data_IF_279166278896
#
_entry.id   IF_279166278896
#
_cell.length_a   1.000
_cell.length_b   1.000
_cell.length_c   1.000
_cell.angle_alpha   90.00
_cell.angle_beta   90.00
_cell.angle_gamma   90.00
#
_symmetry.space_group_name_H-M   'P 1'
#
loop_
_entity.id
_entity.type
_entity.pdbx_description
1 polymer ?
#
# COMPACT_ATOMS: atom_id res chain seq x y z
N UNK A 1 16.73 -8.91 11.67
CA UNK A 1 15.92 -8.20 11.03
C UNK A 1 16.51 -8.14 9.45
N UNK A 2 15.72 -8.46 8.61
CA UNK A 2 15.85 -8.85 6.78
C UNK A 2 14.84 -7.79 6.43
N UNK A 3 15.74 -6.88 5.73
CA UNK A 3 15.10 -5.76 4.75
C UNK A 3 14.97 -6.10 3.19
N UNK A 4 13.75 -6.92 2.85
CA UNK A 4 13.41 -7.39 1.57
C UNK A 4 12.82 -5.94 0.55
N UNK A 5 13.29 -6.23 -0.60
CA UNK A 5 12.71 -5.74 -1.59
C UNK A 5 11.45 -6.26 -2.46
N UNK A 6 10.05 -6.17 -2.03
CA UNK A 6 9.13 -7.23 -2.48
C UNK A 6 8.77 -6.92 -4.07
N UNK A 7 8.75 -7.62 -5.05
CA UNK A 7 8.54 -7.79 -6.52
C UNK A 7 6.60 -7.51 -6.54
N UNK A 8 6.66 -7.20 -7.05
CA UNK A 8 4.57 -7.24 -7.44
C UNK A 8 4.78 -8.79 -7.94
N UNK A 9 3.26 -9.02 -7.34
CA UNK A 9 2.81 -10.56 -7.25
C UNK A 9 2.33 -11.61 -6.45
N UNK A 10 3.26 -11.48 -5.85
CA UNK A 10 3.79 -12.43 -4.39
C UNK A 10 2.94 -11.38 -3.36
N UNK A 11 1.82 -12.56 -2.47
CA UNK A 11 2.20 -11.74 -1.33
C UNK A 11 2.58 -11.74 -0.26
N UNK A 12 3.06 -11.00 1.04
CA UNK A 12 3.74 -10.85 2.14
C UNK A 12 4.05 -11.89 2.62
N UNK A 13 3.01 -12.83 2.95
CA UNK A 13 2.80 -14.04 3.33
C UNK A 13 3.67 -15.32 2.38
N UNK A 14 3.67 -15.39 1.07
CA UNK A 14 4.63 -16.16 -0.07
C UNK A 14 5.98 -15.52 0.22
N UNK A 15 6.53 -14.31 0.03
CA UNK A 15 7.31 -13.88 1.02
C UNK A 15 8.15 -14.24 2.01
N UNK A 16 7.30 -14.19 3.42
CA UNK A 16 7.90 -15.06 4.63
C UNK A 16 8.09 -16.71 4.72
N UNK A 17 7.54 -17.28 3.50
CA UNK A 17 7.16 -18.54 2.79
C UNK A 17 8.87 -18.88 1.97
N UNK A 18 9.65 -18.24 0.94
CA UNK A 18 10.58 -18.19 0.61
C UNK A 18 11.98 -17.55 1.57
N UNK A 19 11.76 -17.06 2.20
CA UNK A 19 12.50 -16.34 3.62
C UNK A 19 12.49 -17.65 4.11
N UNK A 20 11.89 -18.65 4.72
CA UNK A 20 11.79 -19.74 5.84
C UNK A 20 12.79 -20.76 5.27
N UNK A 21 12.40 -20.78 4.20
CA UNK A 21 13.78 -21.69 2.90
C UNK A 21 15.33 -21.16 3.11
N UNK A 22 15.08 -20.12 2.48
CA UNK A 22 16.29 -19.20 2.20
C UNK A 22 17.14 -19.64 3.58
N UNK A 23 16.34 -19.44 4.62
CA UNK A 23 17.12 -18.72 6.38
C UNK A 23 17.40 -20.05 6.67
N UNK A 24 16.93 -21.33 6.80
CA UNK A 24 16.55 -22.58 7.26
C UNK A 24 15.97 -22.36 8.19
N UNK A 25 14.80 -21.81 8.73
CA UNK A 25 14.18 -21.70 9.74
C UNK A 25 12.81 -21.18 9.84
N UNK A 26 11.58 -21.64 10.81
CA UNK A 26 10.21 -21.61 10.72
C UNK A 26 9.97 -20.44 11.08
N UNK A 27 11.06 -19.30 12.14
CA UNK A 27 10.95 -18.53 12.58
C UNK A 27 11.23 -17.04 11.97
N UNK A 28 10.22 -17.04 10.86
CA UNK A 28 9.71 -15.70 9.92
C UNK A 28 8.56 -15.20 10.50
N UNK A 29 8.65 -13.93 9.92
CA UNK A 29 7.32 -13.10 10.42
C UNK A 29 7.64 -11.77 9.77
N UNK A 30 6.65 -10.73 9.58
CA UNK A 30 6.92 -9.55 8.76
C UNK A 30 5.94 -8.65 9.28
N UNK A 31 6.16 -6.85 8.95
CA UNK A 31 6.14 -6.49 9.99
C UNK A 31 4.74 -5.44 8.67
N UNK A 32 3.76 -5.81 8.95
CA UNK A 32 2.96 -5.16 7.85
C UNK A 32 2.77 -5.72 6.61
N UNK A 33 1.55 -5.83 6.18
CA UNK A 33 1.21 -6.39 4.90
C UNK A 33 1.29 -5.48 3.96
N UNK A 34 1.54 -5.59 2.88
CA UNK A 34 1.93 -5.05 1.25
C UNK A 34 1.31 -5.85 0.26
N UNK A 35 -0.18 -5.58 -0.20
CA UNK A 35 -0.94 -5.99 -1.28
C UNK A 35 0.02 -6.80 -2.39
N UNK A 36 -0.58 -7.63 -2.74
CA UNK A 36 -0.11 -8.10 -4.29
C UNK A 36 0.56 -7.06 -5.28
N UNK A 37 -0.22 -6.41 -4.89
CA UNK A 37 0.45 -5.84 -6.75
C UNK A 37 1.12 -4.55 -6.36
N UNK A 38 1.55 -3.92 -4.89
CA UNK A 38 2.40 -3.55 -4.04
C UNK A 38 4.23 -3.77 -4.53
N UNK A 39 4.86 -3.13 -4.21
CA UNK A 39 6.06 -3.43 -4.38
C UNK A 39 7.32 -2.21 -3.02
N UNK A 40 7.71 -3.01 -2.79
CA UNK A 40 9.17 -2.29 -1.93
C UNK A 40 9.21 -2.89 -0.39
N UNK A 41 9.62 -1.78 0.75
CA UNK A 41 10.19 -2.59 1.58
C UNK A 41 8.94 -3.26 2.65
N UNK A 42 9.87 -4.32 2.55
CA UNK A 42 8.51 -5.74 3.99
C UNK A 42 9.78 -5.65 4.84
N UNK A 43 9.73 -5.47 6.02
CA UNK A 43 10.58 -5.78 7.19
C UNK A 43 10.14 -6.66 7.72
N UNK A 44 11.50 -7.51 7.63
CA UNK A 44 10.73 -9.38 8.02
C UNK A 44 12.13 -9.50 9.36
N UNK A 45 11.29 -10.14 10.41
CA UNK A 45 11.94 -11.06 11.34
C UNK A 45 12.09 -12.03 11.69
N UNK A 46 13.17 -12.48 11.30
CA UNK A 46 14.16 -13.70 11.24
C UNK A 46 14.18 -14.01 12.87
N UNK A 47 13.83 -15.86 13.53
CA UNK A 47 14.31 -15.79 14.67
C UNK A 47 13.91 -15.05 15.94
N UNK A 48 15.08 -14.16 16.73
CA UNK A 48 14.65 -13.37 17.75
C UNK A 48 13.81 -12.27 16.86
N UNK A 49 14.07 -11.38 15.74
CA UNK A 49 14.21 -10.28 15.80
C UNK A 49 12.52 -10.46 15.33
N UNK A 50 11.58 -11.78 15.47
CA UNK A 50 10.23 -11.51 15.13
C UNK A 50 9.15 -11.07 16.31
N UNK A 51 10.25 -11.14 17.43
CA UNK A 51 9.65 -10.38 18.97
C UNK A 51 9.75 -9.03 18.71
N UNK A 52 10.63 -8.01 17.98
CA UNK A 52 10.24 -6.75 17.70
C UNK A 52 9.00 -6.55 16.63
N UNK A 53 8.63 -7.09 16.05
CA UNK A 53 7.59 -6.81 14.80
C UNK A 53 6.81 -5.95 15.16
N UNK A 54 6.06 -5.90 16.12
CA UNK A 54 4.96 -5.47 16.41
C UNK A 54 5.19 -4.04 17.24
N UNK A 55 6.85 -3.56 17.30
CA UNK A 55 7.15 -2.18 17.12
C UNK A 55 7.75 -1.88 15.87
N UNK A 56 7.80 -2.36 14.85
CA UNK A 56 8.26 -2.24 13.09
C UNK A 56 6.38 -1.60 13.18
N UNK A 57 5.68 -2.32 13.16
CA UNK A 57 4.58 -2.48 12.71
C UNK A 57 3.71 -0.55 12.71
N UNK A 58 4.11 -0.75 14.29
CA UNK A 58 3.87 0.88 15.12
C UNK A 58 3.85 2.37 14.09
N UNK A 59 5.77 1.70 13.45
CA UNK A 59 5.93 3.01 13.13
C UNK A 59 5.22 3.63 11.69
N UNK A 60 5.64 4.93 11.51
CA UNK A 60 5.33 5.56 10.71
C UNK A 60 5.60 5.32 8.58
N UNK A 61 4.95 5.57 7.64
CA UNK A 61 5.20 4.71 6.46
C UNK A 61 6.06 5.69 5.44
N UNK A 62 6.46 5.64 4.60
CA UNK A 62 6.79 6.19 3.25
C UNK A 62 6.18 5.78 1.89
N UNK A 63 5.83 6.34 1.21
CA UNK A 63 5.08 5.49 -0.45
C UNK A 63 4.85 6.20 -1.43
N UNK A 64 5.47 5.84 -2.56
CA UNK A 64 5.20 6.29 -3.66
C UNK A 64 4.01 5.39 -4.54
N UNK A 65 3.21 6.08 -5.27
CA UNK A 65 2.05 5.68 -5.46
C UNK A 65 1.30 6.34 -7.37
N UNK A 66 0.83 5.82 -7.93
CA UNK A 66 0.32 6.67 -8.73
C UNK A 66 -1.50 5.42 -8.58
N UNK A 67 -1.94 7.40 -8.33
CA UNK A 67 -3.59 6.99 -8.74
C UNK A 67 -3.82 7.13 -10.10
N UNK A 68 -5.13 6.57 -10.68
CA UNK A 68 -5.64 6.48 -11.89
C UNK A 68 -7.37 7.01 -11.68
N UNK A 69 -7.56 8.42 -11.95
CA UNK A 69 -8.58 9.06 -11.72
C UNK A 69 -9.22 8.43 -12.80
N UNK A 70 -10.65 8.29 -13.35
CA UNK A 70 -11.46 8.04 -14.19
C UNK A 70 -12.71 6.72 -14.25
N UNK A 71 -11.86 6.25 -13.36
CA UNK A 71 -12.99 4.47 -12.64
C UNK A 71 -12.54 3.88 -11.19
N UNK A 72 -13.26 3.92 -10.28
CA UNK A 72 -14.00 2.92 -9.14
C UNK A 72 -13.35 1.71 -9.58
N UNK A 73 -13.01 0.86 -8.69
CA UNK A 73 -12.99 -0.71 -8.95
C UNK A 73 -13.35 -1.37 -7.40
N UNK A 74 -13.65 -2.13 -7.46
CA UNK A 74 -13.98 -2.94 -6.07
C UNK A 74 -12.86 -3.55 -4.90
N UNK A 75 -11.74 -3.21 -5.53
CA UNK A 75 -10.55 -2.77 -4.66
C UNK A 75 -9.64 -1.96 -3.87
N UNK A 76 -10.05 -0.92 -4.93
CA UNK A 76 -9.48 0.17 -4.79
C UNK A 76 -8.00 0.51 -5.23
N UNK A 77 -7.84 -0.56 -6.52
CA UNK A 77 -6.58 -0.85 -7.28
C UNK A 77 -7.22 -1.72 -8.18
N UNK A 78 -6.26 -1.41 -9.09
CA UNK A 78 -6.22 -2.03 -11.07
C UNK A 78 -6.58 -3.70 -10.64
N UNK A 79 -6.46 -4.43 -9.62
CA UNK A 79 -6.80 -5.63 -9.44
C UNK A 79 -8.46 -5.79 -9.50
N UNK A 80 -9.07 -5.02 -9.17
CA UNK A 80 -11.00 -5.30 -8.62
C UNK A 80 -11.23 -5.07 -10.37
N UNK A 81 -12.44 -5.62 -9.85
CA UNK A 81 -13.37 -5.14 -11.36
C UNK A 81 -13.83 -3.67 -11.18
N UNK A 82 -14.06 -3.35 -12.33
CA UNK A 82 -14.27 -2.03 -12.53
C UNK A 82 -15.89 -1.60 -12.03
N UNK A 83 -16.22 -1.00 -11.08
CA UNK A 83 -17.63 -0.50 -10.48
C UNK A 83 -18.33 0.48 -11.48
N UNK A 84 -17.37 1.56 -11.58
CA UNK A 84 -17.72 2.31 -12.36
C UNK A 84 -16.94 3.09 -13.44
N UNK A 85 -17.25 3.94 -14.30
CA UNK A 85 -16.22 4.84 -15.35
C UNK A 85 -16.75 6.33 -15.42
N UNK A 86 -16.26 7.59 -15.19
CA UNK A 86 -16.17 8.56 -15.72
C UNK A 86 -16.63 9.07 -16.87
N UNK A 87 -17.85 9.57 -17.21
CA UNK A 87 -17.92 10.12 -18.36
C UNK A 87 -16.51 11.36 -19.18
N UNK A 88 -16.76 11.06 -19.98
CA UNK A 88 -15.46 11.57 -20.71
C UNK A 88 -14.81 13.52 -20.32
N UNK A 89 -16.21 14.03 -20.59
CA UNK A 89 -16.26 15.66 -20.44
C UNK A 89 -16.41 15.38 -19.04
N UNK A 90 -16.07 14.96 -17.73
CA UNK A 90 -15.86 15.25 -16.33
C UNK A 90 -14.77 15.36 -15.84
N UNK A 91 -14.06 14.39 -17.20
CA UNK A 91 -12.71 14.38 -16.94
C UNK A 91 -11.67 15.49 -17.70
N UNK A 92 -12.00 15.48 -18.88
CA UNK A 92 -11.77 16.28 -19.56
C UNK A 92 -12.14 17.77 -18.68
N UNK A 93 -12.68 18.37 -17.70
CA UNK A 93 -13.38 19.37 -17.39
C UNK A 93 -12.35 19.36 -15.72
N UNK A 94 -11.21 18.40 -15.47
CA UNK A 94 -10.54 18.44 -14.30
C UNK A 94 -9.62 19.30 -14.80
N UNK A 95 -9.22 20.54 -14.09
CA UNK A 95 -8.02 21.05 -13.83
C UNK A 95 -6.66 20.53 -13.04
N UNK A 96 -5.70 20.63 -13.51
CA UNK A 96 -4.76 19.59 -12.12
C UNK A 96 -4.65 20.73 -10.74
N UNK A 97 -5.06 22.09 -10.71
CA UNK A 97 -5.39 22.97 -9.82
C UNK A 97 -6.45 21.93 -8.86
N UNK A 98 -6.95 21.94 -8.94
CA UNK A 98 -8.61 20.83 -9.01
C UNK A 98 -7.96 19.34 -8.24
N UNK A 99 -7.01 19.08 -9.13
CA UNK A 99 -6.78 17.47 -8.83
C UNK A 99 -5.75 17.54 -7.26
N UNK A 100 -4.94 18.39 -7.70
CA UNK A 100 -3.93 19.03 -6.56
C UNK A 100 -4.16 19.20 -5.20
N UNK A 101 -5.78 19.84 -5.05
CA UNK A 101 -6.33 20.45 -4.04
C UNK A 101 -7.50 19.27 -3.74
N UNK A 102 -7.67 18.66 -4.13
CA UNK A 102 -8.49 16.81 -3.60
C UNK A 102 -7.45 16.37 -3.21
N UNK A 103 -5.93 16.34 -3.52
CA UNK A 103 -4.94 15.49 -2.90
C UNK A 103 -4.35 16.15 -1.27
N UNK A 104 -4.26 17.76 -1.37
CA UNK A 104 -4.21 18.29 -0.38
C UNK A 104 -5.18 18.34 0.84
N UNK A 105 -6.48 18.25 0.34
CA UNK A 105 -7.36 18.01 1.52
C UNK A 105 -7.31 16.32 2.31
N UNK A 106 -6.59 15.71 1.72
CA UNK A 106 -6.34 13.97 2.37
C UNK A 106 -4.76 14.22 3.21
N UNK A 107 -4.35 15.72 3.59
CA UNK A 107 -3.49 15.70 4.85
C UNK A 107 -3.90 16.05 6.17
N UNK A 108 -3.39 15.85 7.19
CA UNK A 108 -3.30 16.28 8.76
C UNK A 108 -4.08 15.07 9.30
N UNK A 109 -4.75 15.37 10.06
CA UNK A 109 -5.72 13.90 10.34
C UNK A 109 -6.27 13.74 10.43
N UNK A 110 -6.78 12.71 9.35
CA UNK A 110 -8.51 12.33 8.98
C UNK A 110 -8.84 11.24 9.63
N UNK A 111 -10.34 11.11 9.20
CA UNK A 111 -11.23 9.92 9.21
C UNK A 111 -11.47 9.22 8.34
N UNK A 112 -10.52 8.07 8.36
CA UNK A 112 -10.44 6.91 6.69
C UNK A 112 -11.37 5.85 6.76
N UNK A 113 -12.15 5.75 5.70
CA UNK A 113 -12.38 4.57 5.90
C UNK A 113 -11.70 3.53 5.49
N UNK A 114 -10.98 2.26 5.51
CA UNK A 114 -10.17 1.46 5.02
C UNK A 114 -10.82 0.34 4.06
N UNK A 115 -10.20 0.26 3.19
CA UNK A 115 -10.60 -0.09 1.88
C UNK A 115 -11.52 -1.99 2.30
N UNK A 116 -12.50 -2.72 1.68
CA UNK A 116 -13.39 -3.71 2.20
C UNK A 116 -12.41 -4.81 2.17
N UNK A 117 -11.30 -4.98 0.75
CA UNK A 117 -10.24 -5.99 0.85
C UNK A 117 -9.37 -5.80 1.78
N UNK A 118 -9.43 -6.03 3.04
CA UNK A 118 -8.46 -5.87 3.97
C UNK A 118 -8.17 -6.97 4.71
N UNK A 119 -6.88 -6.81 5.48
CA UNK A 119 -6.39 -7.41 6.67
C UNK A 119 -7.38 -7.55 8.37
N UNK A 120 -8.23 -6.54 7.84
CA UNK A 120 -9.11 -6.46 9.34
C UNK A 120 -9.69 -7.21 9.38
N UNK A 121 -9.95 -7.53 10.87
CA UNK A 121 -10.84 -8.68 11.35
C UNK A 121 -11.90 -8.02 12.01
N UNK A 122 -13.17 -8.80 11.44
CA UNK A 122 -14.84 -8.20 12.30
C UNK A 122 -14.93 -10.01 12.44
N UNK A 123 -15.49 -10.12 13.80
CA UNK A 123 -15.82 -10.91 14.45
C UNK A 123 -14.55 -12.13 14.16
N UNK A 124 -13.39 -11.98 14.10
CA UNK A 124 -12.55 -13.34 14.27
C UNK A 124 -12.33 -13.55 12.69
N UNK A 125 -13.08 -13.33 11.51
CA UNK A 125 -12.88 -13.49 10.24
C UNK A 125 -12.32 -12.07 9.88
N UNK A 126 -11.49 -12.19 9.11
CA UNK A 126 -10.30 -11.12 7.67
C UNK A 126 -11.76 -10.83 6.81
N UNK A 127 -11.73 -9.00 6.63
CA UNK A 127 -12.35 -8.65 6.00
C UNK A 127 -12.34 -9.07 4.49
N UNK A 128 -11.25 -9.23 3.94
CA UNK A 128 -10.91 -9.70 2.22
C UNK A 128 -11.69 -11.32 2.67
N UNK A 129 -11.69 -11.87 3.68
CA UNK A 129 -12.35 -13.31 3.63
C UNK A 129 -13.81 -13.16 3.35
N UNK A 130 -14.23 -12.10 3.97
CA UNK A 130 -15.45 -11.90 4.12
C UNK A 130 -16.16 -11.66 2.74
N UNK A 131 -15.30 -10.56 2.10
CA UNK A 131 -15.67 -10.45 0.74
C UNK A 131 -15.78 -11.51 -0.29
N UNK A 132 -14.72 -12.30 -0.27
CA UNK A 132 -14.69 -13.42 -1.15
C UNK A 132 -15.76 -14.33 -1.34
N UNK A 133 -16.38 -14.76 0.46
CA UNK A 133 -17.63 -15.25 0.54
C UNK A 133 -19.08 -14.95 -0.42
N UNK A 134 -18.76 -13.39 -0.87
CA UNK A 134 -20.01 -12.84 -1.39
C UNK A 134 -20.59 -11.89 -0.03
N UNK A 135 -20.39 -11.29 0.86
CA UNK A 135 -20.82 -10.56 1.83
C UNK A 135 -20.54 -9.00 1.35
N UNK A 136 -21.33 -7.94 1.44
CA UNK A 136 -21.26 -6.52 1.53
C UNK A 136 -20.19 -6.03 3.04
N UNK A 137 -19.20 -6.21 3.02
CA UNK A 137 -18.20 -5.36 3.80
C UNK A 137 -17.88 -3.85 4.17
N UNK A 138 -18.95 -3.00 5.11
CA UNK A 138 -18.17 -1.39 4.96
C UNK A 138 -17.66 -1.80 6.48
N UNK A 139 -16.38 -1.10 6.32
CA UNK A 139 -15.52 -0.98 7.14
C UNK A 139 -15.41 0.46 7.74
N UNK A 140 -16.02 0.41 9.39
CA UNK A 140 -15.68 1.23 10.50
C UNK A 140 -14.88 2.55 9.99
N UNK A 141 -14.63 3.87 10.14
CA UNK A 141 -13.63 5.09 10.23
C UNK A 141 -12.47 4.78 10.82
N UNK A 142 -11.57 5.22 11.10
CA UNK A 142 -10.50 5.19 12.38
C UNK A 142 -9.58 6.62 11.43
N UNK A 143 -9.32 6.85 12.33
CA UNK A 143 -7.94 7.83 12.69
C UNK A 143 -6.84 7.75 11.91
N UNK A 144 -6.39 8.09 11.13
CA UNK A 144 -5.17 8.58 10.84
C UNK A 144 -4.53 9.46 10.32
N UNK A 145 -2.67 9.68 10.15
CA UNK A 145 -2.38 10.91 10.03
C UNK A 145 -1.62 10.84 8.36
N UNK A 146 -1.81 12.18 7.72
CA UNK A 146 -1.44 12.07 6.60
C UNK A 146 0.10 13.07 6.83
N UNK A 147 1.36 12.88 7.16
CA UNK A 147 2.35 13.62 7.77
C UNK A 147 2.69 15.04 6.52
N UNK A 148 2.52 14.19 5.25
CA UNK A 148 2.95 14.69 4.02
C UNK A 148 1.83 13.86 2.94
N UNK A 149 1.72 14.73 1.74
CA UNK A 149 1.30 14.00 0.46
C UNK A 149 2.01 15.32 -0.39
N UNK A 150 2.13 15.05 -1.19
CA UNK A 150 2.70 15.58 -2.57
C UNK A 150 2.28 15.04 -3.90
N UNK A 151 1.70 15.67 -5.08
CA UNK A 151 1.26 15.02 -6.22
C UNK A 151 2.92 15.76 -6.64
N UNK A 152 3.55 14.60 -7.22
CA UNK A 152 4.77 14.64 -8.19
C UNK A 152 4.63 14.86 -9.99
N UNK A 153 3.63 14.47 -9.91
CA UNK A 153 3.36 14.72 -11.47
C UNK A 153 1.69 14.00 -11.94
N UNK A 154 1.01 14.57 -12.84
CA UNK A 154 -0.09 14.68 -13.15
C UNK A 154 -0.01 14.60 -15.05
N UNK A 155 -0.78 13.45 -15.69
CA UNK A 155 -0.49 12.62 -16.79
C UNK A 155 -2.03 12.89 -17.14
N UNK A 156 -2.37 13.77 -18.13
CA UNK A 156 -4.20 13.33 -18.66
C UNK A 156 -3.99 12.73 -20.43
N UNK A 157 -4.92 11.87 -20.34
CA UNK A 157 -5.07 11.23 -21.48
C UNK A 157 -4.62 9.98 -21.29
N UNK A 158 -4.36 9.12 -20.40
CA UNK A 158 -3.59 8.14 -20.21
C UNK A 158 -4.62 7.18 -20.96
N UNK A 159 -3.89 6.03 -21.98
CA UNK A 159 -4.37 5.53 -22.99
C UNK A 159 -5.89 5.73 -23.55
N UNK A 160 -6.08 5.06 -24.27
CA UNK A 160 -7.35 5.37 -24.91
C UNK A 160 -9.12 5.68 -24.32
N UNK A 161 -8.51 6.22 -22.97
CA UNK A 161 -9.49 6.03 -22.04
C UNK A 161 -9.82 7.67 -21.34
N UNK A 162 -8.97 8.28 -21.60
CA UNK A 162 -8.74 9.63 -21.07
C UNK A 162 -8.59 10.22 -19.69
N UNK A 163 -8.23 8.79 -18.93
CA UNK A 163 -7.77 8.64 -17.80
C UNK A 163 -7.23 9.87 -17.47
N UNK A 164 -6.90 10.25 -16.25
CA UNK A 164 -5.54 10.67 -15.68
C UNK A 164 -4.72 10.12 -14.66
N UNK A 165 -3.52 9.99 -14.60
CA UNK A 165 -2.90 9.14 -14.03
C UNK A 165 -1.72 10.64 -12.75
N UNK A 166 -1.88 10.17 -11.73
CA UNK A 166 -1.30 11.25 -10.80
C UNK A 166 -0.62 10.13 -9.78
N UNK A 167 1.15 10.60 -10.01
CA UNK A 167 1.57 10.55 -8.65
C UNK A 167 2.02 10.91 -8.27
N UNK A 168 2.50 10.63 -6.76
CA UNK A 168 2.30 10.56 -5.52
C UNK A 168 3.23 10.51 -4.19
N UNK A 169 3.68 10.94 -3.78
CA UNK A 169 4.32 10.77 -2.62
C UNK A 169 3.65 11.31 -1.17
N UNK A 170 3.78 10.00 -0.02
CA UNK A 170 2.79 10.08 0.55
C UNK A 170 3.48 9.78 1.88
N UNK A 171 3.43 10.53 3.07
CA UNK A 171 4.07 10.14 4.64
C UNK A 171 3.09 9.98 5.45
N UNK A 172 3.06 9.11 5.77
CA UNK A 172 1.56 8.56 7.35
C UNK A 172 1.88 7.74 8.03
N UNK A 173 0.72 7.89 8.97
CA UNK A 173 0.80 6.56 10.40
C UNK A 173 0.73 5.43 9.65
N UNK A 174 0.77 4.79 11.19
CA UNK A 174 -0.39 3.15 10.63
C UNK A 174 -0.75 3.04 10.34
N UNK A 175 -1.42 1.74 9.56
CA UNK A 175 -2.87 1.77 9.67
C UNK A 175 -3.74 2.55 8.60
N UNK A 176 -2.68 3.40 7.78
CA UNK A 176 -2.99 4.39 6.55
C UNK A 176 -3.47 3.08 5.54
N UNK A 177 -4.80 3.34 4.86
CA UNK A 177 -5.03 2.45 3.49
C UNK A 177 -4.57 3.66 2.37
N UNK A 178 -3.45 3.44 1.51
CA UNK A 178 -3.11 4.43 0.33
C UNK A 178 -4.28 4.19 -0.63
N UNK A 179 -4.74 3.03 -0.93
CA UNK A 179 -5.55 2.92 -1.87
C UNK A 179 -6.85 3.59 -1.60
N UNK A 180 -6.79 3.79 0.05
CA UNK A 180 -8.84 4.65 0.31
C UNK A 180 -8.28 6.15 -0.11
N UNK A 181 -7.40 6.41 -0.17
CA UNK A 181 -6.52 7.81 -0.54
C UNK A 181 -7.18 7.90 -2.27
N UNK A 182 -6.85 7.37 -3.02
CA UNK A 182 -7.00 7.02 -4.17
C UNK A 182 -8.52 6.96 -4.63
N UNK A 183 -9.18 6.50 -3.69
CA UNK A 183 -11.07 6.21 -4.19
C UNK A 183 -11.51 7.83 -3.21
N UNK A 184 -10.79 7.67 -2.07
CA UNK A 184 -11.76 8.92 -1.52
C UNK A 184 -11.12 10.43 -2.52
N UNK A 185 -10.17 10.82 -3.19
CA UNK A 185 -9.75 11.60 -4.22
C UNK A 185 -11.07 11.23 -5.08
N UNK A 186 -11.15 10.32 -5.76
CA UNK A 186 -11.72 9.82 -6.84
C UNK A 186 -13.30 10.33 -7.00
N UNK A 187 -13.80 9.93 -5.56
CA UNK A 187 -14.88 10.69 -4.98
C UNK A 187 -15.15 11.99 -5.09
N UNK A 188 -14.25 12.22 -4.01
CA UNK A 188 -14.30 13.90 -4.22
C UNK A 188 -14.25 14.62 -5.43
N UNK A 189 -13.86 14.26 -6.61
CA UNK A 189 -13.65 14.62 -7.75
C UNK A 189 -15.07 14.54 -8.75
N UNK A 190 -15.58 13.29 -8.24
CA UNK A 190 -16.90 12.89 -9.01
C UNK A 190 -16.49 12.10 -9.70
N UNK A 191 -15.00 11.62 -10.43
CA UNK A 191 -14.68 10.98 -11.53
C UNK A 191 -14.28 9.45 -11.21
N UNK A 192 -14.15 8.75 -10.12
CA UNK A 192 -13.56 7.75 -9.31
C UNK A 192 -12.14 7.72 -9.36
N UNK A 193 -11.60 6.65 -8.28
CA UNK A 193 -9.95 6.62 -8.28
C UNK A 193 -9.64 5.27 -7.68
N UNK A 194 -8.32 4.82 -8.48
CA UNK A 194 -7.93 3.38 -7.54
C UNK A 194 -6.50 3.80 -7.88
N UNK A 195 -5.76 2.84 -7.09
CA UNK A 195 -4.02 2.41 -7.20
C UNK A 195 -3.90 1.92 -8.53
N UNK A 196 -2.79 1.94 -9.69
CA UNK A 196 -2.38 1.54 -10.62
C UNK A 196 -0.85 1.00 -9.86
N UNK A 197 0.07 1.45 -9.27
CA UNK A 197 1.23 1.28 -8.51
C UNK A 197 0.79 1.70 -7.16
N UNK A 198 2.28 0.67 -6.22
CA UNK A 198 2.08 1.58 -5.06
C UNK A 198 3.59 0.86 -5.02
N UNK A 199 4.45 1.46 -3.80
CA UNK A 199 5.61 1.30 -3.73
C UNK A 199 6.25 1.49 -1.90
N UNK A 200 6.39 0.87 -1.16
CA UNK A 200 6.50 1.58 0.05
C UNK A 200 8.45 1.29 -0.18
N UNK A 201 8.66 3.06 0.47
CA UNK A 201 10.35 2.91 0.36
C UNK A 201 10.72 3.33 1.49
N UNK A 202 9.90 3.55 2.85
CA UNK A 202 10.95 3.48 4.44
C UNK A 202 9.10 2.94 5.02
N UNK A 203 9.92 2.58 6.33
CA UNK A 203 9.06 2.14 7.47
C UNK A 203 9.84 2.34 8.79
N UNK A 204 9.29 3.60 9.35
CA UNK A 204 10.37 4.54 10.45
C UNK A 204 11.54 4.14 9.94
N UNK A 205 12.75 3.93 10.78
CA UNK A 205 14.05 3.82 10.22
C UNK A 205 14.87 2.96 8.95
N UNK A 206 14.13 2.27 8.66
CA UNK A 206 14.25 1.76 7.71
C UNK A 206 13.96 1.89 6.22
N UNK A 207 14.83 1.88 5.31
CA UNK A 207 14.81 2.46 3.91
C UNK A 207 15.20 1.38 3.04
N UNK A 208 14.32 1.56 1.88
CA UNK A 208 14.52 0.60 0.60
C UNK A 208 15.77 0.37 0.45
N UNK A 209 16.60 1.59 0.24
CA UNK A 209 17.65 1.40 -0.10
C UNK A 209 18.99 0.11 0.33
N UNK A 210 18.36 0.07 1.80
CA UNK A 210 18.79 -1.26 2.36
C UNK A 210 18.75 -2.58 2.07
N UNK A 211 17.44 -2.53 1.53
CA UNK A 211 16.37 -3.72 1.10
C UNK A 211 17.10 -4.81 0.05
N UNK A 212 17.15 -6.01 -0.18
CA UNK A 212 17.69 -6.86 -1.01
C UNK A 212 16.47 -7.61 -1.71
N UNK A 213 16.81 -7.83 -2.59
CA UNK A 213 15.81 -8.87 -3.77
C UNK A 213 16.11 -10.26 -2.85
N UNK A 214 14.54 -11.33 -2.95
CA UNK A 214 15.02 -12.78 -2.60
C UNK A 214 15.73 -13.39 -3.43
N UNK A 215 16.29 -12.63 -4.80
CA UNK A 215 17.75 -13.41 -5.58
C UNK A 215 18.69 -13.15 -4.78
N UNK A 216 18.81 -11.61 -4.58
CA UNK A 216 20.15 -10.98 -3.95
C UNK A 216 20.46 -12.02 -2.56
N UNK A 217 19.34 -12.06 -1.77
CA UNK A 217 18.92 -13.11 -0.34
C UNK A 217 19.80 -14.37 -0.13
N UNK A 218 18.83 -15.32 -2.05
CA UNK A 218 19.25 -16.37 -2.12
C UNK A 218 20.79 -16.82 -2.21
N UNK A 219 21.65 -15.83 -2.59
CA UNK A 219 23.10 -15.90 -3.34
C UNK A 219 23.97 -15.64 -2.16
N UNK A 220 23.48 -14.86 -1.11
CA UNK A 220 24.30 -14.05 -0.04
C UNK A 220 24.45 -15.56 0.33
N UNK A 221 25.82 -15.86 0.92
CA UNK A 221 26.31 -16.21 2.08
C UNK A 221 25.28 -16.33 3.59
N UNK A 222 24.59 -17.24 4.14
CA UNK A 222 23.79 -17.39 5.76
C UNK A 222 24.85 -16.26 6.90
N UNK A 223 24.73 -15.35 6.49
CA UNK A 223 25.44 -14.41 8.04
C UNK A 223 24.49 -14.02 8.52
N UNK A 224 24.18 -14.08 9.79
CA UNK A 224 23.15 -13.55 10.71
C UNK A 224 24.02 -12.04 11.05
N UNK A 225 24.04 -11.31 9.97
CA UNK A 225 24.03 -9.51 10.79
C UNK A 225 23.69 -9.92 11.96
N UNK A 226 23.98 -9.98 13.27
CA UNK A 226 23.74 -9.14 14.32
C UNK A 226 23.55 -7.52 14.86
N UNK A 227 22.39 -6.86 14.31
CA UNK A 227 22.38 -5.46 14.39
C UNK A 227 22.66 -5.16 15.74
N UNK A 228 23.40 -4.88 16.28
CA UNK A 228 23.78 -4.46 17.57
C UNK A 228 23.20 -3.42 17.95
N UNK A 229 22.16 -3.68 18.66
CA UNK A 229 21.17 -2.16 19.53
C UNK A 229 22.47 -1.57 19.41
N UNK A 230 22.90 -0.15 19.63
CA UNK A 230 23.64 1.06 20.26
C UNK A 230 22.34 1.84 20.79
#
# INVERSE_FOLDING_TARGET
MVLVDKPSGPTSHDMVAKLRRIMGTRRVGHSGTLDPMATGLLVVGVERGTKFLAHVVAHDKRYEATVRLGAATHTDDAQGEVLSTAVPADLEALTEERIRAAFDAQRGDIMQRPTSVSSIKIDGKRAHELVREGQEVVLPERPVTIFSLEVLDVVFGVDATSCIDVRISVHCSSGTYIRAIARDVGEALGVGGHLTQLRRTSVGPFDISEARTLEQLEKAPVSYTHLRAH
#
